data_IF_907368222575
#
_entry.id   IF_907368222575
#
_cell.length_a   1.000
_cell.length_b   1.000
_cell.length_c   1.000
_cell.angle_alpha   90.00
_cell.angle_beta   90.00
_cell.angle_gamma   90.00
#
_symmetry.space_group_name_H-M   'P 1'
#
loop_
_entity.id
_entity.type
_entity.pdbx_description
1 polymer ?
#
# COMPACT_ATOMS: atom_id res chain seq x y z
N UNK A 1 10.98 8.27 18.95
CA UNK A 1 11.62 8.66 17.49
C UNK A 1 10.23 8.67 16.36
N UNK A 2 10.41 9.37 15.60
CA UNK A 2 9.30 9.21 14.08
C UNK A 2 9.15 7.76 13.52
N UNK A 3 8.26 8.01 13.65
CA UNK A 3 7.36 6.70 12.50
C UNK A 3 6.84 7.28 11.11
N UNK A 4 7.96 6.39 9.82
CA UNK A 4 7.73 7.06 8.87
C UNK A 4 6.98 6.31 7.81
N UNK A 5 5.31 6.61 7.85
CA UNK A 5 4.52 5.41 7.18
C UNK A 5 4.51 4.92 5.79
N UNK A 6 5.42 5.68 4.68
CA UNK A 6 5.91 5.91 3.31
C UNK A 6 7.56 5.44 3.17
N UNK A 7 7.83 4.26 3.13
CA UNK A 7 9.52 4.23 3.13
C UNK A 7 9.80 2.95 1.74
N UNK A 8 10.36 3.17 0.95
CA UNK A 8 11.11 2.30 0.09
C UNK A 8 12.11 1.62 0.37
N UNK A 9 12.44 1.82 1.49
CA UNK A 9 13.70 0.69 2.31
C UNK A 9 13.55 -0.90 2.33
N UNK A 10 12.64 -1.36 1.71
CA UNK A 10 12.38 -2.19 1.77
C UNK A 10 13.40 -3.34 1.30
N UNK A 11 14.13 -2.72 0.08
CA UNK A 11 15.14 -3.83 -0.83
C UNK A 11 16.74 -3.46 -0.33
N UNK A 12 17.00 -2.45 0.27
CA UNK A 12 17.69 -1.81 0.75
C UNK A 12 18.33 -2.35 2.36
N UNK A 13 17.10 -2.39 3.19
CA UNK A 13 17.18 -3.14 4.48
C UNK A 13 17.45 -4.18 4.99
N UNK A 14 17.76 -5.17 4.03
CA UNK A 14 18.00 -6.82 3.81
C UNK A 14 19.59 -6.85 3.28
N UNK A 15 20.10 -5.71 3.08
CA UNK A 15 21.53 -5.76 2.81
C UNK A 15 22.48 -5.68 3.78
N UNK A 16 23.67 -5.43 3.83
CA UNK A 16 24.82 -5.11 4.70
C UNK A 16 25.31 -3.74 4.82
N UNK A 17 24.85 -3.40 3.40
CA UNK A 17 25.03 -1.75 3.09
C UNK A 17 24.05 -0.91 3.67
N UNK A 18 22.51 -1.23 3.61
CA UNK A 18 21.62 -0.28 4.14
C UNK A 18 20.81 -0.54 5.03
N UNK A 19 20.83 -2.23 5.90
CA UNK A 19 20.30 -2.48 7.07
C UNK A 19 20.14 -1.29 8.40
N UNK A 20 21.32 -0.34 8.44
CA UNK A 20 21.74 0.08 9.41
C UNK A 20 20.38 1.50 9.23
N UNK A 21 19.99 1.75 8.04
CA UNK A 21 18.92 2.73 7.66
C UNK A 21 19.09 4.09 8.26
N UNK A 22 20.57 4.23 8.09
CA UNK A 22 20.96 6.14 8.90
C UNK A 22 20.34 6.62 8.35
N UNK A 23 20.17 6.97 6.78
CA UNK A 23 19.57 8.34 6.37
C UNK A 23 17.71 8.31 6.79
N UNK A 24 17.27 7.51 7.78
CA UNK A 24 16.53 7.26 8.82
C UNK A 24 16.39 7.46 9.53
N UNK A 25 17.29 7.18 10.65
CA UNK A 25 17.70 7.56 11.49
C UNK A 25 18.49 8.71 11.73
N UNK A 26 19.61 9.48 10.94
CA UNK A 26 19.57 10.92 11.12
C UNK A 26 18.89 12.25 11.15
N UNK A 27 17.57 11.18 10.90
CA UNK A 27 16.23 12.13 10.63
C UNK A 27 15.58 12.41 11.56
N UNK A 28 15.82 11.46 12.73
CA UNK A 28 15.18 11.03 13.98
C UNK A 28 13.48 9.59 13.87
N UNK A 29 13.65 9.00 12.67
CA UNK A 29 12.92 8.12 12.39
C UNK A 29 13.52 6.74 12.88
N UNK A 30 12.79 6.14 13.78
CA UNK A 30 13.20 4.97 14.74
C UNK A 30 12.09 3.59 13.66
N UNK A 31 11.07 3.99 13.34
CA UNK A 31 10.51 3.28 12.47
C UNK A 31 9.85 3.23 11.46
N UNK A 32 9.89 2.16 10.46
CA UNK A 32 9.51 2.77 9.19
C UNK A 32 9.06 1.42 8.37
N UNK A 33 7.49 1.65 7.97
CA UNK A 33 6.30 1.03 7.15
C UNK A 33 6.89 0.97 5.79
N UNK A 34 7.47 -0.36 5.40
CA UNK A 34 7.76 -0.25 4.14
C UNK A 34 6.65 -1.47 3.10
N UNK A 35 7.29 -1.69 2.07
CA UNK A 35 6.37 -2.34 0.94
C UNK A 35 5.22 -1.74 0.50
N UNK A 36 5.73 -0.57 0.23
CA UNK A 36 4.88 0.72 -0.32
C UNK A 36 4.30 0.39 -1.68
N UNK A 37 3.28 1.41 -2.73
CA UNK A 37 3.24 0.99 -3.69
C UNK A 37 3.31 0.13 -5.09
N UNK A 38 2.44 -0.97 -3.98
CA UNK A 38 2.93 -2.27 -4.56
C UNK A 38 3.83 -2.87 -4.85
N UNK A 39 4.95 -2.72 -4.11
CA UNK A 39 6.36 -2.75 -4.82
C UNK A 39 7.11 -3.88 -3.53
N UNK A 40 6.91 -4.76 -3.29
CA UNK A 40 8.06 -6.07 -2.01
C UNK A 40 8.39 -6.67 -2.29
N UNK A 41 8.62 -7.59 -0.73
CA UNK A 41 8.65 -8.96 -0.87
C UNK A 41 7.26 -9.21 -0.51
N UNK A 42 6.90 -10.43 -0.80
CA UNK A 42 5.51 -11.28 -1.08
C UNK A 42 5.78 -12.08 0.20
N UNK A 43 6.61 -12.58 0.70
CA UNK A 43 6.32 -13.49 1.68
C UNK A 43 7.40 -13.04 2.95
N UNK A 44 6.19 -12.36 3.59
CA UNK A 44 6.41 -11.34 4.63
C UNK A 44 7.34 -11.97 6.15
N UNK A 45 6.97 -13.32 6.06
CA UNK A 45 7.37 -13.95 7.51
C UNK A 45 9.04 -14.72 6.68
N UNK A 46 9.51 -14.45 5.60
CA UNK A 46 10.90 -14.69 5.26
C UNK A 46 11.67 -13.16 5.29
N UNK A 47 10.50 -12.43 5.07
CA UNK A 47 11.52 -10.55 5.06
C UNK A 47 11.71 -10.47 6.78
N UNK A 48 10.81 -10.55 7.23
CA UNK A 48 11.05 -10.06 8.81
C UNK A 48 11.85 -11.08 9.63
N UNK A 49 12.03 -12.55 9.21
CA UNK A 49 12.81 -13.39 9.84
C UNK A 49 14.77 -13.05 9.29
N UNK A 50 14.47 -12.56 8.00
CA UNK A 50 15.78 -11.92 7.50
C UNK A 50 15.86 -10.96 8.10
N UNK A 51 14.98 -9.56 8.45
CA UNK A 51 15.86 -8.63 9.35
C UNK A 51 16.03 -9.23 10.90
N UNK A 52 15.44 -9.71 11.91
CA UNK A 52 15.59 -10.05 12.95
C UNK A 52 16.67 -11.01 12.87
N UNK A 53 16.72 -11.70 11.92
CA UNK A 53 18.77 -12.46 11.95
C UNK A 53 19.67 -11.30 11.49
N UNK A 54 19.81 -10.44 10.71
CA UNK A 54 20.74 -9.41 10.53
C UNK A 54 21.00 -8.23 11.45
N UNK A 55 19.77 -7.78 12.00
CA UNK A 55 19.45 -6.78 12.51
C UNK A 55 19.25 -5.44 11.65
N UNK A 56 18.25 -4.69 11.81
CA UNK A 56 17.92 -3.37 10.66
C UNK A 56 18.29 -2.35 12.10
N UNK A 57 19.04 -1.11 11.44
CA UNK A 57 18.70 0.41 12.39
C UNK A 57 17.53 0.75 12.79
N UNK A 58 16.57 0.58 12.30
CA UNK A 58 14.75 0.86 12.45
C UNK A 58 14.23 -0.27 12.55
N UNK A 59 13.09 -0.02 13.80
CA UNK A 59 11.94 -0.63 13.61
C UNK A 59 11.20 -0.90 11.84
N UNK A 60 11.19 -2.18 11.75
CA UNK A 60 10.22 -2.68 10.76
C UNK A 60 8.61 -3.39 10.41
N UNK A 61 7.66 -2.18 10.21
CA UNK A 61 6.28 -2.98 9.39
C UNK A 61 6.57 -2.76 8.25
N UNK A 62 5.79 -4.00 7.81
CA UNK A 62 5.49 -4.30 6.16
C UNK A 62 3.78 -4.50 5.64
N UNK A 63 3.88 -3.74 4.64
CA UNK A 63 2.41 -3.53 3.94
C UNK A 63 2.83 -4.73 3.01
N UNK A 64 1.86 -5.46 2.70
CA UNK A 64 1.73 -6.72 1.36
C UNK A 64 1.58 -6.36 0.43
N UNK A 65 2.51 -6.08 -0.60
CA UNK A 65 2.36 -5.47 -2.01
C UNK A 65 1.69 -5.95 -3.35
N UNK A 66 0.52 -5.46 -3.27
CA UNK A 66 -0.51 -5.63 -3.98
C UNK A 66 -0.35 -6.10 -5.98
N UNK A 67 0.95 -5.13 -6.29
CA UNK A 67 1.21 -5.64 -7.71
C UNK A 67 2.53 -6.61 -7.83
N UNK A 68 3.20 -7.06 -6.51
CA UNK A 68 3.72 -8.28 -6.65
C UNK A 68 3.21 -9.22 -6.12
N UNK A 69 2.16 -9.41 -5.59
CA UNK A 69 1.39 -10.28 -5.57
C UNK A 69 0.52 -11.01 -6.63
N UNK A 70 0.59 -9.65 -7.67
CA UNK A 70 -0.61 -9.53 -8.99
C UNK A 70 0.61 -10.43 -9.95
N UNK A 71 1.76 -9.78 -9.77
CA UNK A 71 2.98 -10.51 -10.58
C UNK A 71 3.11 -11.69 -10.32
N UNK A 72 3.04 -12.24 -9.14
CA UNK A 72 3.21 -13.72 -8.48
C UNK A 72 2.17 -14.82 -8.85
N UNK A 73 0.98 -14.65 -9.44
CA UNK A 73 0.18 -15.27 -9.66
C UNK A 73 -0.06 -14.93 -11.55
N UNK A 74 0.09 -13.52 -11.68
CA UNK A 74 -0.85 -13.10 -13.35
C UNK A 74 0.91 -12.75 -13.97
N UNK A 75 1.70 -13.14 -13.81
CA UNK A 75 3.15 -11.93 -14.47
C UNK A 75 2.82 -10.60 -14.99
N UNK A 76 2.72 -10.05 -15.85
CA UNK A 76 2.65 -8.63 -16.57
C UNK A 76 1.72 -8.93 -17.02
N UNK A 77 0.27 -9.77 -17.27
CA UNK A 77 -0.67 -9.62 -18.44
C UNK A 77 -1.78 -8.54 -17.69
N UNK A 78 -2.28 -8.22 -19.07
CA UNK A 78 -2.95 -7.00 -18.82
C UNK A 78 -4.54 -7.46 -19.34
N UNK A 79 -4.66 -8.37 -18.17
CA UNK A 79 -6.45 -8.98 -18.47
C UNK A 79 -6.98 -8.98 -16.82
N UNK A 80 -8.62 -8.82 -16.95
CA UNK A 80 -9.18 -9.17 -16.03
C UNK A 80 -8.20 -10.59 -15.10
N UNK A 81 -7.95 -10.65 -13.95
CA UNK A 81 -7.73 -11.92 -13.08
C UNK A 81 -9.07 -12.63 -13.08
N UNK A 82 -9.00 -14.21 -13.69
CA UNK A 82 -9.89 -14.94 -13.18
C UNK A 82 -10.45 -15.58 -11.36
N UNK A 83 -11.60 -15.69 -11.12
CA UNK A 83 -11.94 -16.64 -9.78
C UNK A 83 -10.91 -17.36 -9.29
N UNK A 84 -10.16 -18.13 -9.70
CA UNK A 84 -9.43 -18.78 -9.46
C UNK A 84 -8.02 -18.38 -9.15
N UNK A 85 -7.73 -17.49 -9.93
CA UNK A 85 -6.33 -16.41 -9.93
C UNK A 85 -6.29 -15.52 -8.42
N UNK A 86 -7.95 -15.12 -8.41
CA UNK A 86 -7.90 -14.06 -7.71
C UNK A 86 -8.05 -15.10 -6.20
N UNK A 87 -8.43 -15.78 -6.08
CA UNK A 87 -8.19 -16.56 -5.00
C UNK A 87 -7.03 -17.30 -4.31
N UNK A 88 -6.18 -17.23 -5.32
CA UNK A 88 -4.49 -17.24 -5.23
C UNK A 88 -4.03 -15.85 -4.50
N UNK A 89 -4.15 -15.06 -4.87
CA UNK A 89 -3.88 -13.62 -4.93
C UNK A 89 -4.54 -13.77 -3.54
N UNK A 90 -5.80 -13.57 -2.96
CA UNK A 90 -6.16 -13.67 -1.64
C UNK A 90 -5.39 -14.44 -0.68
N UNK A 91 -5.14 -15.61 -0.70
CA UNK A 91 -4.01 -16.91 -0.14
C UNK A 91 -2.97 -16.09 0.28
N UNK A 92 -2.44 -15.35 -0.73
CA UNK A 92 -0.53 -14.86 -0.40
C UNK A 92 -1.00 -13.95 0.42
N UNK A 93 -2.22 -12.61 -0.10
CA UNK A 93 -2.54 -11.44 1.04
C UNK A 93 -2.12 -12.07 2.74
N UNK A 94 -3.37 -13.14 2.25
CA UNK A 94 -4.02 -13.58 4.11
C UNK A 94 -2.30 -14.29 4.75
N UNK A 95 -1.64 -15.04 4.18
CA UNK A 95 -0.68 -15.56 4.49
C UNK A 95 0.41 -14.39 5.30
N UNK A 96 0.48 -13.09 4.19
CA UNK A 96 0.94 -11.93 4.61
C UNK A 96 0.88 -11.77 5.96
N UNK A 97 -0.35 -11.06 5.89
CA UNK A 97 -1.47 -10.77 7.07
C UNK A 97 -1.08 -11.91 8.67
N UNK A 98 -1.11 -12.53 8.15
CA UNK A 98 -0.79 -13.82 9.39
C UNK A 98 0.66 -14.31 9.75
N UNK A 99 1.89 -13.49 9.00
CA UNK A 99 2.89 -13.34 8.93
C UNK A 99 3.70 -12.17 9.63
N UNK A 100 2.52 -11.40 10.15
CA UNK A 100 2.71 -9.56 10.82
C UNK A 100 2.42 -8.43 9.91
N UNK A 101 1.67 -8.69 8.62
CA UNK A 101 1.39 -7.62 7.90
C UNK A 101 0.78 -6.66 8.16
N UNK A 102 0.95 -5.41 8.51
CA UNK A 102 0.14 -4.33 8.99
C UNK A 102 -1.22 -4.27 7.96
N UNK A 103 -0.87 -4.45 6.54
CA UNK A 103 -1.84 -4.02 5.62
C UNK A 103 -1.33 -4.49 4.40
N UNK A 104 -2.06 -4.33 3.25
CA UNK A 104 -2.12 -4.12 1.92
C UNK A 104 -1.66 -2.86 1.36
N UNK A 105 -0.56 -2.67 0.13
CA UNK A 105 0.02 -1.37 -0.43
C UNK A 105 -1.13 -1.95 -2.11
N UNK A 106 -1.15 -0.76 -2.73
CA UNK A 106 -1.33 -0.45 -4.10
C UNK A 106 -0.16 0.39 -4.50
N UNK A 107 -0.26 0.12 -5.92
CA UNK A 107 0.59 1.50 -6.80
C UNK A 107 -0.25 1.49 -7.87
N UNK A 108 -1.71 2.53 -8.25
CA UNK A 108 -2.80 1.98 -9.29
C UNK A 108 -1.57 2.51 -10.51
N UNK A 109 -1.09 3.37 -10.82
CA UNK A 109 -0.31 3.61 -11.85
C UNK A 109 1.33 2.75 -12.47
N UNK A 110 0.84 1.95 -11.44
CA UNK A 110 2.58 1.22 -12.13
C UNK A 110 2.01 -0.54 -12.33
N UNK A 111 2.64 -0.69 -13.46
CA UNK A 111 2.23 -2.39 -13.71
C UNK A 111 2.65 -3.09 -12.44
N UNK A 112 2.31 -4.51 -12.76
CA UNK A 112 0.86 -4.69 -13.17
C UNK A 112 -0.45 -4.57 -12.01
N UNK A 113 -0.21 -3.63 -11.26
CA UNK A 113 -0.93 -2.90 -10.15
C UNK A 113 -2.01 -2.43 -11.12
N UNK A 114 -1.94 -1.50 -11.91
CA UNK A 114 -2.49 -0.82 -12.34
C UNK A 114 -3.51 -1.34 -13.58
N UNK A 115 -3.07 -2.60 -13.57
CA UNK A 115 -4.34 -3.78 -14.47
C UNK A 115 -5.58 -4.15 -14.01
N UNK A 116 -5.72 -4.26 -12.15
CA UNK A 116 -6.75 -4.65 -11.49
C UNK A 116 -7.72 -3.61 -11.38
N UNK A 117 -8.57 -4.70 -11.40
CA UNK A 117 -9.99 -3.68 -11.42
C UNK A 117 -10.22 -3.57 -9.93
N UNK A 118 -11.24 -2.13 -9.36
CA UNK A 118 -11.88 -2.03 -8.19
C UNK A 118 -12.45 -3.43 -7.52
N UNK A 119 -12.78 -4.25 -8.23
CA UNK A 119 -13.49 -5.72 -7.77
C UNK A 119 -12.26 -6.32 -7.14
N UNK A 120 -11.27 -6.92 -8.02
CA UNK A 120 -10.09 -7.33 -7.71
C UNK A 120 -9.58 -7.04 -6.31
N UNK A 121 -9.26 -5.69 -6.04
CA UNK A 121 -8.68 -4.93 -4.83
C UNK A 121 -9.67 -4.94 -3.87
N UNK A 122 -11.12 -4.88 -4.04
CA UNK A 122 -12.00 -4.97 -2.94
C UNK A 122 -11.79 -6.23 -2.24
N UNK A 123 -12.07 -7.59 -3.04
CA UNK A 123 -11.39 -8.85 -2.80
C UNK A 123 -10.14 -9.05 -1.80
N UNK A 124 -9.55 -8.66 -2.11
CA UNK A 124 -8.31 -8.60 -1.71
C UNK A 124 -7.91 -7.84 -0.37
N UNK A 125 -8.28 -6.59 -0.55
CA UNK A 125 -8.91 -5.67 0.95
C UNK A 125 -9.77 -6.37 1.63
N UNK A 126 -10.53 -7.11 1.47
CA UNK A 126 -11.65 -7.59 2.17
C UNK A 126 -11.16 -8.66 3.15
N UNK A 127 -10.03 -9.31 2.68
CA UNK A 127 -9.27 -10.09 3.47
C UNK A 127 -8.15 -9.81 4.71
N UNK A 128 -7.34 -8.75 3.98
CA UNK A 128 -6.54 -7.49 5.30
C UNK A 128 -7.49 -6.80 6.05
N UNK A 129 -9.52 -6.28 6.24
CA UNK A 129 -10.01 -6.06 6.87
C UNK A 129 -10.37 -7.02 7.60
N UNK A 130 -10.29 -8.57 7.38
CA UNK A 130 -10.73 -9.95 8.11
C UNK A 130 -9.21 -10.12 9.70
N UNK A 131 -7.65 -9.39 9.25
CA UNK A 131 -6.78 -9.22 10.24
C UNK A 131 -6.69 -7.77 11.12
N UNK A 132 -7.77 -6.76 10.67
CA UNK A 132 -8.02 -5.47 11.44
C UNK A 132 -6.50 -4.69 11.06
N UNK A 133 -6.32 -4.84 9.29
CA UNK A 133 -4.79 -4.27 8.40
C UNK A 133 -5.59 -2.78 8.17
N UNK A 134 -4.73 -2.40 7.26
CA UNK A 134 -4.90 -1.05 6.75
C UNK A 134 -4.75 -1.40 5.05
N UNK A 135 -5.30 -0.36 4.31
CA UNK A 135 -5.49 -0.32 2.92
C UNK A 135 -4.29 1.13 2.02
N UNK A 136 -3.32 1.27 1.70
CA UNK A 136 -2.50 1.91 2.05
C UNK A 136 -2.66 2.18 -0.04
N UNK A 137 -2.71 3.23 -0.57
CA UNK A 137 -2.62 3.39 -1.97
C UNK A 137 -1.55 4.57 -2.41
N UNK A 138 -0.52 4.42 -3.05
CA UNK A 138 -0.66 5.43 -4.29
C UNK A 138 -1.63 5.43 -5.78
N UNK A 139 -2.28 6.17 -5.81
CA UNK A 139 -3.57 6.05 -6.82
C UNK A 139 -3.72 6.29 -7.55
N UNK A 140 -4.49 5.53 -8.61
CA UNK A 140 -4.52 5.43 -10.16
C UNK A 140 -4.29 6.46 -11.38
N UNK A 141 -4.74 7.98 -10.38
CA UNK A 141 -4.21 8.69 -11.17
C UNK A 141 -4.15 10.31 -10.20
N UNK A 142 -2.84 10.83 -10.17
CA UNK A 142 -2.80 11.93 -8.91
C UNK A 142 -2.84 13.29 -10.18
N UNK A 143 -3.47 13.56 -11.04
CA UNK A 143 -3.22 14.38 -12.61
C UNK A 143 -4.72 14.74 -12.75
N UNK A 144 -5.45 14.91 -14.24
CA UNK A 144 -6.76 15.19 -13.86
C UNK A 144 -8.00 14.69 -14.01
N UNK A 145 -7.43 13.50 -13.64
CA UNK A 145 -8.47 12.25 -12.98
C UNK A 145 -8.22 12.09 -11.27
N UNK A 146 -7.62 13.55 -10.52
CA UNK A 146 -7.20 13.15 -9.31
C UNK A 146 -8.55 12.43 -8.31
N UNK A 147 -9.66 13.28 -8.72
CA UNK A 147 -10.99 13.09 -7.42
C UNK A 147 -11.47 11.47 -7.80
N UNK A 148 -11.56 10.89 -9.14
CA UNK A 148 -11.71 10.01 -9.89
C UNK A 148 -11.09 8.78 -8.23
N UNK A 149 -9.79 9.00 -8.73
CA UNK A 149 -8.81 8.01 -7.86
C UNK A 149 -9.27 8.29 -6.67
N UNK A 150 -8.93 9.65 -5.89
CA UNK A 150 -9.12 9.87 -4.48
C UNK A 150 -10.41 8.91 -4.16
N UNK A 151 -11.47 8.92 -4.95
CA UNK A 151 -12.78 8.59 -5.14
C UNK A 151 -12.95 6.82 -5.00
N UNK A 152 -11.86 6.45 -5.42
CA UNK A 152 -11.82 4.76 -5.86
C UNK A 152 -11.08 4.07 -4.55
N UNK A 153 -10.32 4.61 -4.09
CA UNK A 153 -9.40 4.21 -2.76
C UNK A 153 -10.32 4.34 -1.73
N UNK A 154 -11.39 5.35 -1.51
CA UNK A 154 -12.41 5.66 -0.61
C UNK A 154 -13.09 4.41 -0.48
N UNK A 155 -13.78 4.58 -1.68
CA UNK A 155 -14.81 3.22 -2.22
C UNK A 155 -14.29 1.74 -2.00
N UNK A 156 -12.92 1.68 -2.18
CA UNK A 156 -12.42 0.11 -1.68
C UNK A 156 -12.35 0.07 0.15
N UNK A 157 -11.75 1.54 0.68
CA UNK A 157 -11.53 0.94 2.28
C UNK A 157 -13.37 1.05 2.48
N UNK A 158 -14.33 1.48 2.03
CA UNK A 158 -15.18 1.30 2.13
C UNK A 158 -16.46 -0.38 2.17
N UNK A 159 -16.30 -0.66 0.79
CA UNK A 159 -16.60 -1.96 0.58
C UNK A 159 -16.05 -3.06 1.06
N UNK A 160 -14.72 -2.77 1.30
CA UNK A 160 -13.87 -4.01 2.59
C UNK A 160 -13.80 -3.33 4.35
N UNK A 161 -14.69 -2.88 4.30
CA UNK A 161 -14.67 -2.34 5.58
C UNK A 161 -13.09 -1.83 6.29
N UNK A 162 -12.65 -1.34 5.81
CA UNK A 162 -10.81 -1.26 6.87
C UNK A 162 -10.67 0.39 6.28
N UNK A 163 -9.34 0.67 7.24
CA UNK A 163 -9.01 2.62 7.00
C UNK A 163 -8.12 2.31 5.92
N UNK A 164 -8.80 3.75 5.32
CA UNK A 164 -7.43 3.98 4.24
C UNK A 164 -6.42 4.86 4.03
N UNK A 165 -5.24 4.45 3.46
CA UNK A 165 -4.19 5.76 3.39
C UNK A 165 -4.04 5.83 2.08
N UNK A 166 -4.16 7.64 1.74
CA UNK A 166 -3.71 8.06 0.45
C UNK A 166 -2.37 8.23 0.16
N UNK A 167 -1.56 7.37 -0.10
CA UNK A 167 -0.10 7.84 -0.13
C UNK A 167 0.35 9.09 -0.93
N UNK A 168 1.30 10.16 -0.19
CA UNK A 168 1.86 11.42 -1.20
C UNK A 168 0.70 12.11 -2.01
N UNK A 169 -0.42 12.46 -1.14
CA UNK A 169 -1.41 12.94 -1.69
C UNK A 169 -1.52 14.46 -2.33
N UNK A 170 -1.13 14.25 -3.80
CA UNK A 170 -1.16 15.67 -4.47
C UNK A 170 -1.70 15.96 -5.56
N UNK A 171 -1.90 17.32 -6.11
CA UNK A 171 -2.41 17.00 -7.45
C UNK A 171 -1.01 17.66 -8.12
N UNK A 172 -0.54 16.43 -9.28
CA UNK A 172 1.00 16.52 -9.95
C UNK A 172 0.46 16.92 -11.31
N UNK A 173 1.26 18.38 -11.74
CA UNK A 173 1.11 18.78 -12.96
C UNK A 173 0.29 19.78 -12.91
N UNK A 174 0.41 20.87 -13.71
CA UNK A 174 0.10 22.48 -14.16
C UNK A 174 -1.38 22.36 -14.43
N UNK A 175 -2.33 21.22 -15.20
CA UNK A 175 -3.45 20.09 -15.64
C UNK A 175 -4.56 20.05 -14.29
N UNK A 176 -3.65 19.60 -13.23
CA UNK A 176 -4.31 19.29 -11.86
C UNK A 176 -4.86 20.77 -10.79
N UNK A 177 -3.64 21.30 -10.99
CA UNK A 177 -3.48 22.44 -10.24
C UNK A 177 -5.41 22.98 -9.80
N UNK A 178 -5.63 23.56 -8.56
CA UNK A 178 -6.73 23.30 -7.60
C UNK A 178 -7.81 22.85 -7.54
N UNK A 179 -7.19 20.81 -7.92
CA UNK A 179 -7.96 19.72 -7.84
C UNK A 179 -7.88 19.38 -6.39
N UNK A 180 -6.42 19.48 -5.81
CA UNK A 180 -6.46 19.11 -4.29
C UNK A 180 -6.91 19.79 -3.18
N UNK A 181 -7.90 21.27 -3.56
CA UNK A 181 -9.07 21.27 -2.34
C UNK A 181 -10.32 20.50 -2.69
N UNK A 182 -11.12 19.99 -3.76
CA UNK A 182 -11.72 19.05 -3.96
C UNK A 182 -11.49 17.95 -3.59
N UNK A 183 -10.36 17.30 -4.01
CA UNK A 183 -9.96 15.97 -3.74
C UNK A 183 -9.97 15.97 -1.93
N UNK A 184 -9.48 16.86 -1.37
CA UNK A 184 -9.55 17.00 0.45
C UNK A 184 -10.90 16.57 0.66
N UNK A 185 -11.72 17.69 0.06
CA UNK A 185 -13.59 17.62 0.69
C UNK A 185 -13.55 16.09 0.52
N UNK A 186 -13.59 15.28 -0.42
CA UNK A 186 -14.23 13.97 -0.78
C UNK A 186 -13.46 13.22 0.35
N UNK A 187 -11.95 13.73 1.09
CA UNK A 187 -11.51 12.51 2.12
C UNK A 187 -12.39 13.65 3.43
N UNK A 188 -12.48 14.76 3.59
CA UNK A 188 -13.42 14.97 4.60
C UNK A 188 -14.85 14.37 4.41
N UNK A 189 -15.36 14.04 3.76
CA UNK A 189 -16.89 13.62 3.49
C UNK A 189 -17.19 12.37 4.00
N UNK A 190 -15.72 11.57 3.70
CA UNK A 190 -15.53 9.98 3.91
C UNK A 190 -15.56 9.96 5.75
N UNK A 191 -14.60 10.54 5.98
CA UNK A 191 -14.41 10.96 7.26
C UNK A 191 -15.59 11.32 8.31
N UNK A 192 -16.34 12.31 7.86
CA UNK A 192 -17.67 12.59 8.36
C UNK A 192 -18.66 11.32 8.17
N UNK A 193 -18.59 10.66 7.50
CA UNK A 193 -19.63 9.36 7.17
C UNK A 193 -18.69 8.01 8.18
N UNK A 194 -18.06 8.55 9.08
CA UNK A 194 -17.12 7.43 9.90
C UNK A 194 -16.44 6.63 9.64
N UNK A 195 -16.09 6.49 8.16
CA UNK A 195 -14.34 6.38 7.41
C UNK A 195 -13.38 6.39 7.79
N UNK A 196 -12.41 5.98 8.30
CA UNK A 196 -11.06 6.26 8.68
C UNK A 196 -10.24 6.24 7.26
N UNK A 197 -10.21 7.47 7.39
CA UNK A 197 -9.26 7.94 5.67
C UNK A 197 -8.35 9.00 6.51
N UNK A 198 -6.96 8.54 6.11
CA UNK A 198 -5.70 9.31 6.43
C UNK A 198 -4.33 9.70 4.72
N UNK A 199 -3.76 10.54 4.87
CA UNK A 199 -2.83 10.68 4.16
C UNK A 199 -1.61 10.99 4.53
N UNK A 200 -0.31 10.68 3.69
CA UNK A 200 0.85 11.40 3.59
C UNK A 200 1.55 12.24 2.95
N UNK A 201 1.93 13.19 2.65
CA UNK A 201 2.52 14.11 1.73
C UNK A 201 4.08 14.04 1.50
#
# INVERSE_FOLDING_TARGET
GFIDLHSHSDRTIVKDSGRQNLNYLAQGVTSVLTGNCASGPVNVGAYYKKIDQDSAGTNVMHLVPQGSVRRAVLKNENRTASPGEIQRMVALVDQGMRDGAWGMSTGLIYLPSSYASTDELVKLAERVSMHGGIYASHIRNENTRLLEAVSEAIAIGRRAKLPVHISHFKASGLQAWGLASEAIALVVEARKAGQQVTADQ
#
